data_IF_654193575973
#
_entry.id   IF_654193575973
#
_cell.length_a   1.000
_cell.length_b   1.000
_cell.length_c   1.000
_cell.angle_alpha   90.00
_cell.angle_beta   90.00
_cell.angle_gamma   90.00
#
_symmetry.space_group_name_H-M   'P 1'
#
loop_
_entity.id
_entity.type
_entity.pdbx_description
1 polymer ?
#
# COMPACT_ATOMS: atom_id res chain seq x y z
N UNK A 1 14.65 -46.68 -9.06
CA UNK A 1 14.33 -46.47 -7.38
C UNK A 1 14.91 -44.81 -7.28
N UNK A 2 13.58 -44.41 -6.54
CA UNK A 2 14.11 -42.31 -6.53
C UNK A 2 14.47 -42.69 -5.10
N UNK A 3 15.67 -42.07 -4.31
CA UNK A 3 15.86 -41.85 -3.67
C UNK A 3 15.21 -41.31 -2.40
N UNK A 4 15.43 -42.25 -1.26
CA UNK A 4 14.04 -41.67 -0.10
C UNK A 4 14.53 -40.00 0.52
N UNK A 5 13.41 -39.45 0.13
CA UNK A 5 13.06 -37.91 0.59
C UNK A 5 13.97 -37.93 2.04
N UNK A 6 15.02 -36.79 2.23
CA UNK A 6 15.10 -36.13 3.42
C UNK A 6 14.31 -35.65 4.08
N UNK A 7 14.16 -35.92 5.82
CA UNK A 7 13.06 -35.73 6.52
C UNK A 7 13.22 -34.00 6.85
N UNK A 8 12.34 -33.58 6.89
CA UNK A 8 12.07 -32.15 7.14
C UNK A 8 12.00 -31.56 8.48
N UNK A 9 13.41 -31.09 8.74
CA UNK A 9 13.38 -30.43 10.43
C UNK A 9 11.93 -29.54 10.46
N UNK A 10 11.74 -29.81 12.11
CA UNK A 10 10.57 -29.57 12.46
C UNK A 10 10.86 -28.91 13.81
N UNK A 11 10.07 -27.31 13.29
CA UNK A 11 10.66 -25.85 14.45
C UNK A 11 10.70 -26.22 15.66
N UNK A 12 9.34 -27.37 16.03
CA UNK A 12 9.02 -27.54 17.63
C UNK A 12 9.81 -28.23 18.13
N UNK A 13 10.46 -29.06 17.52
CA UNK A 13 11.73 -29.76 17.88
C UNK A 13 12.96 -29.25 18.74
N UNK A 14 12.91 -27.67 18.47
CA UNK A 14 14.23 -27.09 19.05
C UNK A 14 13.62 -26.93 20.62
N UNK A 15 14.57 -26.61 21.09
CA UNK A 15 15.14 -25.91 22.68
C UNK A 15 13.94 -24.53 22.42
N UNK A 16 13.49 -24.43 23.54
CA UNK A 16 12.71 -22.90 23.98
C UNK A 16 14.01 -21.66 23.34
N UNK A 17 14.96 -21.79 24.21
CA UNK A 17 15.98 -20.98 23.71
C UNK A 17 16.81 -20.34 22.32
N UNK A 18 16.54 -21.65 21.83
CA UNK A 18 16.89 -21.30 20.49
C UNK A 18 15.24 -20.67 19.95
N UNK A 19 14.35 -21.36 19.76
CA UNK A 19 13.64 -20.54 18.78
C UNK A 19 13.44 -18.62 19.75
N UNK A 20 13.27 -19.00 20.85
CA UNK A 20 13.66 -17.47 21.25
C UNK A 20 14.70 -16.27 20.63
N UNK A 21 15.66 -17.02 20.01
CA UNK A 21 17.03 -16.59 19.67
C UNK A 21 16.13 -16.16 17.64
N UNK A 22 15.46 -17.74 17.16
CA UNK A 22 14.61 -16.92 16.16
C UNK A 22 13.93 -16.21 16.15
N UNK A 23 12.73 -15.87 17.22
CA UNK A 23 12.23 -14.76 17.12
C UNK A 23 12.82 -13.24 16.78
N UNK A 24 13.85 -13.12 18.05
CA UNK A 24 14.55 -11.99 18.22
C UNK A 24 15.48 -11.40 16.57
N UNK A 25 15.57 -12.81 16.11
CA UNK A 25 16.65 -12.29 14.56
C UNK A 25 15.43 -12.12 13.71
N UNK A 26 13.79 -11.76 13.80
CA UNK A 26 13.30 -11.76 12.91
C UNK A 26 12.58 -10.29 12.09
N UNK A 27 13.81 -10.12 10.61
CA UNK A 27 13.80 -8.71 10.65
C UNK A 27 12.63 -7.71 9.96
N UNK A 28 12.90 -6.93 10.49
CA UNK A 28 11.53 -5.43 10.17
C UNK A 28 12.20 -5.23 8.89
N UNK A 29 11.38 -5.60 8.13
CA UNK A 29 11.39 -4.74 6.61
C UNK A 29 11.04 -3.67 6.31
N UNK A 30 11.47 -2.61 5.46
CA UNK A 30 11.38 -1.64 5.35
C UNK A 30 10.88 -1.73 3.88
N UNK A 31 9.60 -0.98 3.26
CA UNK A 31 9.25 -1.12 2.27
C UNK A 31 9.11 -0.01 1.30
N UNK A 32 9.47 0.40 0.00
CA UNK A 32 9.39 2.02 -0.26
C UNK A 32 8.69 1.52 -1.68
N UNK A 33 7.38 2.20 -1.69
CA UNK A 33 6.15 1.73 -2.11
C UNK A 33 6.68 3.06 -3.07
N UNK A 34 6.65 3.44 -4.18
CA UNK A 34 7.14 4.32 -5.18
C UNK A 34 5.71 4.62 -6.08
N UNK A 35 5.02 5.39 -5.86
CA UNK A 35 3.98 5.99 -7.33
C UNK A 35 4.22 6.09 -8.35
N UNK A 36 3.03 5.72 -9.21
CA UNK A 36 3.47 6.04 -10.77
C UNK A 36 4.52 7.02 -11.24
N UNK A 37 4.05 8.27 -10.68
CA UNK A 37 4.51 9.65 -10.88
C UNK A 37 6.23 9.37 -10.65
N UNK A 38 6.83 8.48 -9.90
CA UNK A 38 8.27 8.80 -9.67
C UNK A 38 8.32 9.50 -8.48
N UNK A 39 7.58 10.91 -8.09
CA UNK A 39 8.32 11.75 -7.44
C UNK A 39 7.48 11.49 -5.91
N UNK A 40 7.12 10.29 -5.45
CA UNK A 40 6.15 10.41 -4.29
C UNK A 40 6.65 8.69 -3.54
N UNK A 41 7.19 8.22 -2.90
CA UNK A 41 8.02 7.39 -2.36
C UNK A 41 7.56 7.21 -0.99
N UNK A 42 6.19 6.58 -0.17
CA UNK A 42 5.80 5.58 0.80
C UNK A 42 6.81 4.96 1.31
N UNK A 43 7.54 5.03 2.78
CA UNK A 43 8.02 4.22 3.43
C UNK A 43 7.45 3.68 4.65
N UNK A 44 7.19 2.29 4.60
CA UNK A 44 7.01 2.23 5.53
C UNK A 44 7.46 0.69 6.18
N UNK A 45 7.53 0.28 7.68
CA UNK A 45 8.24 -0.73 8.04
C UNK A 45 7.32 -1.60 8.29
N UNK A 46 7.41 -3.24 8.29
CA UNK A 46 6.76 -4.79 8.37
C UNK A 46 7.04 -5.43 9.38
N UNK A 47 6.98 -6.19 9.75
CA UNK A 47 7.76 -7.51 10.69
C UNK A 47 6.46 -8.73 10.30
N UNK A 48 7.71 -9.71 10.22
CA UNK A 48 6.65 -10.77 9.41
C UNK A 48 5.71 -11.66 10.62
N UNK A 49 4.35 -10.98 10.94
CA UNK A 49 3.63 -11.55 11.83
C UNK A 49 2.88 -12.58 11.94
N UNK A 50 3.23 -13.71 10.15
CA UNK A 50 2.59 -14.80 10.28
C UNK A 50 2.83 -15.94 11.19
N UNK A 51 3.99 -15.38 11.71
CA UNK A 51 4.39 -16.37 12.96
C UNK A 51 3.15 -16.64 14.32
N UNK A 52 2.84 -16.02 14.64
CA UNK A 52 2.06 -15.57 15.83
C UNK A 52 0.90 -15.98 15.40
N UNK A 53 0.45 -16.59 14.01
CA UNK A 53 -0.67 -17.17 13.84
C UNK A 53 -0.36 -19.06 13.60
N UNK A 54 1.00 -19.17 14.20
CA UNK A 54 1.12 -20.71 13.90
C UNK A 54 0.08 -21.97 14.65
N UNK A 55 0.77 -21.66 15.79
CA UNK A 55 0.08 -21.85 17.17
C UNK A 55 0.25 -21.35 18.72
N UNK A 56 -0.90 -21.92 19.37
CA UNK A 56 -0.51 -20.96 21.09
C UNK A 56 0.87 -20.89 21.13
N UNK A 57 1.41 -22.08 21.73
CA UNK A 57 2.89 -22.17 21.80
C UNK A 57 3.78 -21.15 21.53
N UNK A 58 4.00 -21.08 19.80
CA UNK A 58 4.66 -20.08 19.09
C UNK A 58 4.05 -18.78 19.50
N UNK A 59 2.76 -19.11 19.36
CA UNK A 59 2.30 -17.19 19.43
C UNK A 59 2.73 -16.54 21.53
N UNK A 60 2.73 -17.39 21.95
CA UNK A 60 2.68 -17.12 23.17
C UNK A 60 4.33 -16.43 23.32
N UNK A 61 4.85 -17.48 22.95
CA UNK A 61 6.87 -17.42 23.31
C UNK A 61 6.97 -15.70 22.38
N UNK A 62 6.69 -15.91 21.03
CA UNK A 62 6.48 -14.83 20.41
C UNK A 62 6.57 -13.66 20.81
N UNK A 63 4.79 -13.64 21.32
CA UNK A 63 4.80 -12.20 21.60
C UNK A 63 5.23 -11.19 22.49
N UNK A 64 6.07 -12.13 23.32
CA UNK A 64 6.82 -11.28 24.44
C UNK A 64 8.12 -10.25 23.77
N UNK A 65 8.47 -11.13 22.97
CA UNK A 65 9.17 -10.44 21.89
C UNK A 65 9.24 -9.63 21.23
N UNK A 66 8.05 -9.99 19.73
CA UNK A 66 7.60 -9.26 18.94
C UNK A 66 6.86 -8.22 19.09
N UNK A 67 6.01 -7.80 20.35
CA UNK A 67 4.84 -6.77 21.23
C UNK A 67 5.75 -5.54 21.23
N UNK A 68 6.93 -5.74 21.85
CA UNK A 68 7.49 -4.19 21.10
C UNK A 68 7.57 -3.34 20.58
N UNK A 69 8.26 -4.31 19.61
CA UNK A 69 8.61 -4.30 18.07
C UNK A 69 7.55 -3.98 17.79
N UNK A 70 6.55 -4.44 17.40
CA UNK A 70 5.14 -4.55 16.68
C UNK A 70 4.84 -2.79 17.51
N UNK A 71 4.66 -2.59 18.42
CA UNK A 71 4.70 -1.34 19.19
C UNK A 71 5.10 -0.41 18.58
N UNK A 72 6.37 -0.24 18.33
CA UNK A 72 7.09 0.66 18.31
C UNK A 72 6.91 0.51 16.62
N UNK A 73 6.90 -0.06 15.66
CA UNK A 73 6.13 0.24 14.19
C UNK A 73 5.14 0.89 14.24
N UNK A 74 3.87 0.47 14.67
CA UNK A 74 2.74 1.39 15.12
C UNK A 74 2.43 2.66 15.33
N UNK A 75 3.73 2.79 16.09
CA UNK A 75 3.92 4.34 17.34
C UNK A 75 4.46 5.45 16.25
N UNK A 76 4.93 4.51 15.01
CA UNK A 76 5.85 5.37 14.34
C UNK A 76 5.10 5.87 12.57
N UNK A 77 4.72 7.15 12.57
CA UNK A 77 3.80 7.25 11.39
C UNK A 77 4.96 6.86 10.03
N UNK A 78 4.28 6.25 9.07
CA UNK A 78 4.24 6.20 8.01
C UNK A 78 5.39 7.06 7.23
N UNK A 79 6.09 7.02 6.86
CA UNK A 79 7.31 8.11 5.75
C UNK A 79 6.72 8.69 4.40
N UNK A 80 6.50 9.64 4.08
CA UNK A 80 6.22 9.92 2.87
C UNK A 80 7.31 10.76 2.32
N UNK A 81 8.45 10.29 1.35
CA UNK A 81 9.32 11.08 0.78
C UNK A 81 9.00 11.86 -0.81
N UNK A 82 9.05 13.41 -1.05
CA UNK A 82 8.78 13.48 -2.25
C UNK A 82 9.93 14.08 -2.87
N UNK A 83 10.23 13.59 -4.45
CA UNK A 83 11.35 14.58 -4.84
C UNK A 83 10.60 15.45 -5.85
N UNK A 84 10.93 16.25 -5.61
CA UNK A 84 10.32 17.41 -6.49
C UNK A 84 11.03 17.51 -8.06
N UNK A 85 12.15 17.19 -8.63
CA UNK A 85 12.52 16.80 -9.69
C UNK A 85 12.02 17.33 -10.70
N UNK A 86 10.28 16.85 -10.86
CA UNK A 86 9.57 16.88 -11.93
C UNK A 86 7.86 17.48 -11.23
N UNK A 87 8.18 17.31 -9.98
CA UNK A 87 6.36 17.90 -9.44
C UNK A 87 6.00 19.08 -9.95
N UNK A 88 5.13 19.54 -10.48
CA UNK A 88 4.49 20.55 -10.34
C UNK A 88 3.38 21.26 -8.96
N UNK A 89 3.65 22.66 -8.15
CA UNK A 89 3.53 22.65 -7.41
C UNK A 89 1.64 22.04 -7.22
N UNK A 90 0.63 22.25 -7.97
CA UNK A 90 -0.73 21.60 -8.54
C UNK A 90 -0.82 20.74 -7.62
N UNK A 91 0.20 19.92 -8.15
CA UNK A 91 0.19 18.21 -7.71
C UNK A 91 0.27 18.38 -6.39
N UNK A 92 0.81 19.07 -5.88
CA UNK A 92 1.36 18.68 -4.20
C UNK A 92 -0.05 19.21 -3.26
N UNK A 93 -0.75 20.43 -3.65
CA UNK A 93 -2.17 20.73 -2.76
C UNK A 93 -3.20 19.31 -2.61
N UNK A 94 -3.24 19.12 -4.24
CA UNK A 94 -4.09 17.86 -4.08
C UNK A 94 -3.67 16.71 -3.32
N UNK A 95 -2.58 15.90 -3.36
CA UNK A 95 -2.01 15.39 -2.45
C UNK A 95 -2.03 15.61 -0.50
N UNK A 96 -1.72 16.85 -0.48
CA UNK A 96 -1.98 17.35 1.12
C UNK A 96 -3.55 17.03 1.37
N UNK A 97 -4.02 17.85 0.31
CA UNK A 97 -5.87 17.67 0.21
C UNK A 97 -6.61 16.27 0.93
N UNK A 98 -6.05 15.28 0.07
CA UNK A 98 -6.36 13.75 0.26
C UNK A 98 -6.13 13.53 1.24
N UNK A 99 -4.68 13.69 2.05
CA UNK A 99 -4.20 13.29 2.75
C UNK A 99 -5.24 13.43 4.05
N UNK A 100 -4.73 14.74 4.07
CA UNK A 100 -5.63 15.13 5.08
C UNK A 100 -7.30 14.97 5.68
N UNK A 101 -7.69 14.53 4.28
CA UNK A 101 -9.29 14.05 3.96
C UNK A 101 -9.10 12.59 4.80
N UNK A 102 -8.13 11.98 4.04
CA UNK A 102 -7.76 10.53 4.69
C UNK A 102 -7.71 10.47 6.07
N UNK A 103 -6.77 11.29 6.85
CA UNK A 103 -6.34 11.22 8.17
C UNK A 103 -7.86 11.98 8.73
N UNK A 104 -8.47 12.76 8.82
CA UNK A 104 -9.61 13.18 9.23
C UNK A 104 -10.92 11.94 8.93
N UNK A 105 -10.88 11.03 8.37
CA UNK A 105 -11.37 10.21 8.55
C UNK A 105 -11.48 8.64 9.42
N UNK A 106 -10.42 9.08 10.12
CA UNK A 106 -9.47 7.43 10.63
C UNK A 106 -10.50 7.51 12.09
N UNK A 107 -12.17 7.72 12.14
CA UNK A 107 -12.56 6.96 13.35
C UNK A 107 -12.71 5.63 13.78
N UNK A 108 -11.50 5.11 12.70
CA UNK A 108 -11.90 3.46 12.65
C UNK A 108 -10.49 3.09 13.17
N UNK A 109 -9.35 3.83 13.75
CA UNK A 109 -8.34 2.87 13.71
C UNK A 109 -8.24 2.14 15.35
N UNK A 110 -9.56 3.23 16.18
CA UNK A 110 -9.45 1.96 17.94
C UNK A 110 -9.95 0.37 17.47
N UNK A 111 -10.62 0.47 16.83
CA UNK A 111 -11.72 -0.75 16.51
C UNK A 111 -10.55 -2.06 15.52
N UNK A 112 -9.73 -1.25 15.10
CA UNK A 112 -8.68 -2.51 14.35
C UNK A 112 -7.47 -2.96 15.40
N UNK A 113 -7.03 -2.26 16.21
CA UNK A 113 -6.61 -2.56 17.51
C UNK A 113 -7.38 -3.24 18.28
N UNK A 114 -8.50 -3.11 18.28
CA UNK A 114 -9.46 -3.94 19.47
C UNK A 114 -9.52 -5.44 18.72
N UNK A 115 -9.47 -5.13 17.46
CA UNK A 115 -9.80 -6.36 16.90
C UNK A 115 -8.82 -7.59 16.51
N UNK A 116 -7.43 -7.32 16.63
CA UNK A 116 -6.29 -7.40 16.68
C UNK A 116 -5.78 -8.05 17.99
N UNK A 117 -6.50 -7.78 18.93
CA UNK A 117 -6.48 -8.20 20.30
C UNK A 117 -7.07 -9.51 20.73
N UNK A 118 -8.57 -9.53 20.03
CA UNK A 118 -9.14 -10.85 19.76
C UNK A 118 -8.50 -12.18 19.79
N UNK A 119 -8.32 -13.11 20.27
CA UNK A 119 -8.35 -14.54 19.84
C UNK A 119 -9.16 -15.18 19.13
N UNK A 120 -8.85 -15.31 17.92
CA UNK A 120 -9.73 -15.49 16.63
C UNK A 120 -9.36 -17.03 16.85
N UNK A 121 -11.03 -17.34 16.92
CA UNK A 121 -11.41 -19.04 16.39
C UNK A 121 -10.44 -19.45 15.15
N UNK A 122 -9.49 -20.49 15.37
CA UNK A 122 -8.94 -20.99 14.10
C UNK A 122 -10.07 -21.61 12.84
N UNK A 123 -9.63 -21.31 12.08
CA UNK A 123 -11.28 -21.88 10.92
C UNK A 123 -11.22 -20.66 9.42
N UNK A 124 -10.45 -19.56 9.53
CA UNK A 124 -10.30 -18.16 8.38
C UNK A 124 -9.36 -17.19 8.35
N UNK A 125 -8.24 -18.07 7.86
CA UNK A 125 -7.20 -17.60 7.06
C UNK A 125 -7.51 -17.32 5.77
N UNK A 126 -7.03 -16.10 5.52
CA UNK A 126 -6.87 -15.70 4.28
C UNK A 126 -6.67 -13.85 3.78
N UNK A 127 -7.70 -12.95 4.83
CA UNK A 127 -8.24 -11.43 4.35
C UNK A 127 -7.38 -10.52 4.93
N UNK A 128 -6.31 -11.09 5.68
CA UNK A 128 -6.05 -9.96 6.66
C UNK A 128 -4.80 -8.76 5.73
N UNK A 129 -4.12 -8.90 4.72
CA UNK A 129 -3.26 -8.63 3.32
C UNK A 129 -4.11 -7.37 2.75
N UNK A 130 -5.55 -8.59 1.95
CA UNK A 130 -6.35 -8.27 1.23
C UNK A 130 -7.09 -7.04 1.47
N UNK A 131 -7.15 -6.78 2.59
CA UNK A 131 -7.96 -5.33 3.51
C UNK A 131 -7.29 -4.01 2.57
N UNK A 132 -5.54 -4.50 3.72
CA UNK A 132 -4.94 -2.75 3.26
C UNK A 132 -4.58 -2.83 1.57
N UNK A 133 -4.72 -3.78 0.66
CA UNK A 133 -4.48 -3.80 -0.69
C UNK A 133 -6.04 -3.40 -0.96
N UNK A 134 -7.32 -3.90 -0.46
CA UNK A 134 -8.53 -3.46 -0.81
C UNK A 134 -8.48 -1.72 -0.28
N UNK A 135 -8.40 -1.43 0.51
CA UNK A 135 -8.23 0.00 0.60
C UNK A 135 -7.59 1.12 -0.51
N UNK A 136 -6.41 0.48 -0.89
CA UNK A 136 -5.49 1.18 -1.12
C UNK A 136 -6.43 0.57 -3.12
N UNK A 137 -6.87 -0.28 -3.26
CA UNK A 137 -7.57 -0.59 -4.80
C UNK A 137 -9.22 0.72 -4.91
N UNK A 138 -9.92 0.91 -3.78
CA UNK A 138 -11.17 1.96 -3.54
C UNK A 138 -10.97 3.00 -3.40
N UNK A 139 -9.80 3.64 -3.09
CA UNK A 139 -9.19 4.70 -3.22
C UNK A 139 -8.82 5.21 -4.65
N UNK A 140 -7.90 3.69 -5.69
CA UNK A 140 -7.52 4.07 -6.74
C UNK A 140 -9.14 4.52 -7.42
N UNK A 141 -10.09 3.17 -7.20
CA UNK A 141 -11.20 3.34 -8.58
C UNK A 141 -12.08 4.31 -7.87
N UNK A 142 -11.79 5.78 -6.75
CA UNK A 142 -12.90 6.55 -6.61
C UNK A 142 -12.45 7.94 -7.21
N UNK A 143 -11.33 7.62 -7.67
CA UNK A 143 -10.32 8.84 -8.36
C UNK A 143 -10.39 8.72 -10.35
N UNK A 144 -11.07 7.44 -10.40
CA UNK A 144 -11.02 7.29 -12.29
C UNK A 144 -12.68 7.69 -12.43
N UNK A 145 -13.06 7.86 -12.07
CA UNK A 145 -14.64 8.72 -12.23
C UNK A 145 -15.04 9.94 -11.96
N UNK A 146 -14.20 10.48 -12.60
CA UNK A 146 -14.09 12.11 -12.98
C UNK A 146 -14.00 12.84 -13.82
N UNK A 147 -14.32 12.00 -14.77
CA UNK A 147 -13.19 12.69 -16.58
C UNK A 147 -14.68 12.76 -17.54
N UNK A 148 -16.12 12.71 -17.23
CA UNK A 148 -17.09 12.58 -18.00
C UNK A 148 -18.57 12.99 -18.09
N UNK A 149 -18.60 14.86 -17.01
CA UNK A 149 -19.49 15.52 -17.07
C UNK A 149 -18.89 17.34 -17.71
N UNK A 150 -18.52 16.95 -18.66
CA UNK A 150 -17.98 18.41 -19.18
C UNK A 150 -18.36 18.07 -20.83
N UNK A 151 -19.32 17.39 -21.71
CA UNK A 151 -19.86 17.70 -22.85
C UNK A 151 -21.84 18.07 -22.37
N UNK A 152 -21.77 19.29 -22.33
CA UNK A 152 -23.55 19.42 -23.03
C UNK A 152 -23.75 21.03 -22.83
N UNK A 153 -22.89 22.09 -22.84
CA UNK A 153 -23.61 23.52 -22.58
C UNK A 153 -22.58 24.13 -23.90
N UNK A 154 -22.72 23.96 -25.70
CA UNK A 154 -22.72 25.23 -26.46
C UNK A 154 -23.57 24.61 -27.38
N UNK A 155 -24.54 25.15 -27.38
CA UNK A 155 -25.95 25.27 -28.45
C UNK A 155 -25.94 26.48 -28.83
N UNK A 156 -24.99 27.22 -30.13
CA UNK A 156 -25.99 28.05 -30.71
C UNK A 156 -25.66 29.33 -30.67
N UNK A 157 -24.47 29.85 -31.68
CA UNK A 157 -24.64 31.19 -32.23
C UNK A 157 -23.94 30.77 -33.73
N UNK A 158 -24.88 30.92 -35.04
CA UNK A 158 -24.81 30.65 -36.41
C UNK A 158 -24.08 31.91 -36.49
N UNK A 159 -23.03 32.42 -37.55
CA UNK A 159 -22.47 33.10 -37.91
C UNK A 159 -21.12 33.09 -39.17
N UNK A 160 -21.77 32.76 -40.77
CA UNK A 160 -21.98 33.10 -41.75
C UNK A 160 -19.90 33.32 -42.30
N UNK A 161 -19.65 32.56 -43.12
CA UNK A 161 -19.18 32.63 -44.48
C UNK A 161 -17.98 33.30 -44.78
N UNK A 162 -17.10 32.85 -45.34
CA UNK A 162 -15.90 33.20 -46.10
C UNK A 162 -14.60 32.44 -45.75
N UNK A 163 -14.00 32.03 -46.78
CA UNK A 163 -14.04 32.12 -48.01
C UNK A 163 -12.61 32.85 -48.21
N UNK A 164 -11.58 31.75 -49.07
CA UNK A 164 -10.18 32.04 -49.64
C UNK A 164 -9.29 31.07 -49.04
N UNK A 165 -8.92 29.96 -50.05
CA UNK A 165 -8.22 30.04 -51.21
C UNK A 165 -6.77 30.58 -51.17
N UNK A 166 -5.66 29.92 -50.92
CA UNK A 166 -4.42 30.23 -51.87
C UNK A 166 -3.30 28.81 -50.92
N UNK A 167 -3.00 27.97 -52.21
CA UNK A 167 -1.91 27.81 -52.44
C UNK A 167 -0.43 27.00 -51.35
N UNK A 168 -0.20 26.11 -51.93
CA UNK A 168 0.77 25.62 -53.08
C UNK A 168 2.34 26.07 -52.25
N UNK A 169 3.19 24.76 -51.90
CA UNK A 169 4.27 24.93 -51.53
C UNK A 169 4.85 23.64 -51.38
N UNK A 170 5.13 22.33 -51.25
CA UNK A 170 5.92 22.02 -52.67
C UNK A 170 7.44 22.07 -51.78
N UNK A 171 8.62 21.40 -52.32
CA UNK A 171 10.05 20.85 -51.67
C UNK A 171 10.73 21.06 -50.34
N UNK A 172 11.68 20.29 -49.88
CA UNK A 172 12.59 19.36 -50.48
C UNK A 172 13.22 18.76 -49.68
N UNK A 173 13.19 17.14 -49.32
CA UNK A 173 14.70 16.77 -50.14
C UNK A 173 16.05 17.41 -50.13
N UNK A 174 16.84 16.81 -48.99
CA UNK A 174 18.13 16.02 -49.26
C UNK A 174 18.31 15.08 -47.86
#
# INVERSE_FOLDING_TARGET
MAPPAKPSFRFLDLPKEIRLVVYERLPIKTRHLRLRSGSITFIARSLPVAILGVCRQIHEEALCILGPKLYQILSTPPRIAVTFAAMKIFVLEAIVSALLAAVRCDSGHQALFQALSRPRPLGTERRIVDRFVLLARLYQSSTSGRDHESRDLDAGVGGRRGGLSTELGRRGST
#
